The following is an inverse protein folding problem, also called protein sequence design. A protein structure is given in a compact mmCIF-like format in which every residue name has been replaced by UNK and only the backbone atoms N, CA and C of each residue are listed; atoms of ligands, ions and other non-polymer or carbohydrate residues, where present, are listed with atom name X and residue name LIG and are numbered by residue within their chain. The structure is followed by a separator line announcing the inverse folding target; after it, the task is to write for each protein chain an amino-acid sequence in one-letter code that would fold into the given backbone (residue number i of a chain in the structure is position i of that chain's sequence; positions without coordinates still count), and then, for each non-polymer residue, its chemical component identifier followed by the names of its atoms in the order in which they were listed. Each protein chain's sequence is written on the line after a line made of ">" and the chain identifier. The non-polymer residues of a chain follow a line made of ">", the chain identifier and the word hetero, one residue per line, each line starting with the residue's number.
data_IF_499576672725
#
_entry.id   IF_499576672725
#
_cell.length_a   1.000
_cell.length_b   1.000
_cell.length_c   1.000
_cell.angle_alpha   90.00
_cell.angle_beta   90.00
_cell.angle_gamma   90.00
#
_symmetry.space_group_name_H-M   'P 1'
#
loop_
_entity.id
_entity.type
_entity.pdbx_description
1 polymer ?
#
# COMPACT_ATOMS: atom_id res chain seq x y z
N UNK A 1 21.64 55.20 -10.07
CA UNK A 1 21.01 54.19 -10.85
C UNK A 1 20.98 53.45 -9.58
N UNK A 2 20.10 53.42 -8.83
CA UNK A 2 19.58 52.75 -7.45
C UNK A 2 18.26 51.79 -8.11
N UNK A 3 19.04 50.05 -8.47
CA UNK A 3 17.83 49.17 -8.62
C UNK A 3 17.11 48.76 -7.66
N UNK A 4 16.24 49.31 -6.62
CA UNK A 4 15.70 48.76 -5.79
C UNK A 4 15.07 47.16 -6.54
N UNK A 5 15.71 45.67 -6.43
CA UNK A 5 14.84 44.69 -6.37
C UNK A 5 13.52 44.85 -5.05
N UNK A 6 12.64 45.23 -5.97
CA UNK A 6 11.24 44.95 -5.17
C UNK A 6 11.04 43.44 -4.84
N UNK A 7 11.59 43.07 -3.87
CA UNK A 7 10.83 41.62 -3.53
C UNK A 7 9.33 42.00 -3.70
N UNK A 8 8.80 40.98 -4.44
CA UNK A 8 7.35 40.72 -5.07
C UNK A 8 6.58 40.45 -3.64
N UNK A 9 5.76 40.80 -3.35
CA UNK A 9 5.55 40.39 -1.95
C UNK A 9 4.33 39.22 -2.57
N UNK A 10 4.46 37.79 -1.68
CA UNK A 10 2.95 37.20 -1.92
C UNK A 10 2.17 37.42 -2.00
N UNK A 11 1.06 37.32 -3.50
CA UNK A 11 -0.06 38.13 -3.06
C UNK A 11 -0.88 37.60 -2.18
N UNK A 12 -1.86 38.24 -1.70
CA UNK A 12 -2.84 37.93 -0.50
C UNK A 12 -3.87 36.24 -0.83
N UNK A 13 -3.73 35.95 -2.00
CA UNK A 13 -3.98 34.83 -2.36
C UNK A 13 -3.25 33.66 -1.96
N UNK A 14 -2.20 33.54 -2.23
CA UNK A 14 -1.05 32.41 -2.34
C UNK A 14 -1.13 32.37 -0.79
N UNK A 15 -1.08 33.25 0.31
CA UNK A 15 -1.26 33.24 1.95
C UNK A 15 -2.76 33.02 1.90
N UNK A 16 -3.70 33.38 1.42
CA UNK A 16 -5.03 32.86 1.79
C UNK A 16 -5.03 30.89 1.64
N UNK A 17 -4.68 30.93 0.77
CA UNK A 17 -4.01 29.56 -0.20
C UNK A 17 -3.61 28.26 1.08
N UNK A 18 -2.68 29.01 1.34
CA UNK A 18 -1.67 28.13 2.61
C UNK A 18 -2.69 28.24 4.15
N UNK A 19 -3.16 29.17 4.52
CA UNK A 19 -4.00 29.06 5.68
C UNK A 19 -5.29 27.98 5.54
N UNK A 20 -5.73 27.87 4.24
CA UNK A 20 -6.52 26.94 3.83
C UNK A 20 -6.43 25.22 3.83
N UNK A 21 -5.11 25.04 3.42
CA UNK A 21 -4.47 24.16 3.41
C UNK A 21 -4.21 23.31 4.97
N UNK A 22 -3.66 24.73 5.64
CA UNK A 22 -3.62 23.92 7.35
C UNK A 22 -5.17 23.89 7.76
N UNK A 23 -6.00 24.72 7.74
CA UNK A 23 -7.61 24.54 8.16
C UNK A 23 -7.74 22.82 7.73
N UNK A 24 -7.70 22.61 6.69
CA UNK A 24 -7.80 21.19 6.15
C UNK A 24 -7.18 19.95 7.26
N UNK A 25 -5.85 20.16 6.91
CA UNK A 25 -4.53 19.22 8.20
C UNK A 25 -5.28 19.41 9.31
N UNK A 26 -5.76 20.43 9.57
CA UNK A 26 -6.37 20.53 11.11
C UNK A 26 -7.74 19.68 11.20
N UNK A 27 -8.83 19.76 10.28
CA UNK A 27 -10.04 19.19 10.36
C UNK A 27 -10.06 17.91 10.24
N UNK A 28 -9.18 17.49 9.32
CA UNK A 28 -8.93 15.94 8.74
C UNK A 28 -8.03 15.15 10.69
N UNK A 29 -7.36 16.21 11.23
CA UNK A 29 -6.72 15.20 12.36
C UNK A 29 -7.71 15.65 13.73
N UNK A 30 -8.44 16.37 13.77
CA UNK A 30 -9.59 16.62 14.26
C UNK A 30 -10.65 15.56 14.71
N UNK A 31 -10.67 14.86 12.94
CA UNK A 31 -12.21 14.37 12.74
C UNK A 31 -11.42 12.68 13.27
N UNK A 32 -9.91 12.46 12.76
CA UNK A 32 -9.70 10.93 13.06
C UNK A 32 -8.84 11.07 14.94
N UNK A 33 -8.86 12.31 15.54
CA UNK A 33 -8.84 12.16 17.18
C UNK A 33 -10.40 11.96 17.39
N UNK A 34 -11.42 12.77 16.92
CA UNK A 34 -12.69 12.64 17.53
C UNK A 34 -13.50 11.14 17.47
N UNK A 35 -12.76 10.47 16.33
CA UNK A 35 -12.80 8.82 16.13
C UNK A 35 -12.31 7.84 16.95
N UNK A 36 -10.95 8.23 17.12
CA UNK A 36 -10.52 7.40 18.05
C UNK A 36 -11.25 7.68 19.29
N UNK A 37 -11.40 8.78 20.25
CA UNK A 37 -11.73 8.95 21.23
C UNK A 37 -12.67 8.78 20.99
N UNK A 38 -14.20 8.34 20.15
CA UNK A 38 -15.37 7.82 20.30
C UNK A 38 -15.31 6.31 20.39
N UNK A 39 -14.27 5.69 20.49
CA UNK A 39 -13.90 4.38 20.12
C UNK A 39 -13.47 3.74 21.98
N UNK A 40 -13.41 4.69 22.41
CA UNK A 40 -13.07 4.59 24.30
C UNK A 40 -14.03 4.88 25.20
N UNK A 41 -15.04 5.30 24.13
CA UNK A 41 -16.57 5.23 24.56
C UNK A 41 -16.97 4.03 25.32
N UNK A 42 -17.00 3.49 26.30
CA UNK A 42 -17.91 2.55 27.01
C UNK A 42 -18.93 2.37 26.31
N UNK A 43 -19.60 0.96 25.69
CA UNK A 43 -20.87 0.53 25.51
C UNK A 43 -22.40 1.54 26.80
N UNK A 44 -22.64 2.58 26.73
CA UNK A 44 -23.27 3.22 27.29
C UNK A 44 -23.57 5.02 27.33
N UNK A 45 -22.44 5.22 26.83
CA UNK A 45 -22.15 6.62 26.64
C UNK A 45 -23.48 7.16 26.07
N UNK A 46 -24.61 6.59 25.21
CA UNK A 46 -25.99 7.47 24.76
C UNK A 46 -25.41 7.96 23.49
N UNK A 47 -24.46 8.50 23.24
CA UNK A 47 -24.38 8.77 21.10
C UNK A 47 -24.50 7.58 20.46
N UNK A 48 -25.37 7.51 19.57
CA UNK A 48 -25.82 6.60 18.89
C UNK A 48 -24.82 6.71 18.09
N UNK A 49 -24.41 5.67 16.85
CA UNK A 49 -23.22 5.36 15.97
C UNK A 49 -24.01 6.08 14.92
N UNK A 50 -25.00 6.31 14.49
CA UNK A 50 -25.38 7.33 13.31
C UNK A 50 -24.97 8.88 13.15
N UNK A 51 -25.09 9.02 14.73
CA UNK A 51 -24.34 10.33 14.72
C UNK A 51 -22.80 11.20 14.75
N UNK A 52 -22.25 10.00 15.31
CA UNK A 52 -20.52 10.16 15.17
C UNK A 52 -20.94 9.79 13.20
N UNK A 53 -21.38 8.68 12.66
CA UNK A 53 -21.29 8.98 11.09
C UNK A 53 -21.74 10.50 10.26
N UNK A 54 -22.68 10.94 11.06
CA UNK A 54 -23.14 12.20 10.61
C UNK A 54 -22.20 13.60 10.32
N UNK A 55 -21.44 13.29 11.65
CA UNK A 55 -20.68 14.36 11.96
C UNK A 55 -19.20 14.38 11.18
N UNK A 56 -18.72 13.15 11.13
CA UNK A 56 -18.17 12.67 10.57
C UNK A 56 -18.31 13.13 8.66
N UNK A 57 -19.28 12.65 8.35
CA UNK A 57 -20.13 12.71 6.88
C UNK A 57 -19.95 14.81 6.82
N UNK A 58 -20.18 15.07 7.86
CA UNK A 58 -20.43 16.72 7.35
C UNK A 58 -18.75 17.85 7.93
N UNK A 59 -18.06 17.21 8.46
CA UNK A 59 -16.61 17.08 8.42
C UNK A 59 -15.90 16.95 6.89
N UNK A 60 -16.21 15.82 6.64
CA UNK A 60 -16.24 15.26 5.16
C UNK A 60 -16.07 16.40 4.14
N UNK A 61 -17.70 16.66 4.04
CA UNK A 61 -18.08 17.38 3.19
C UNK A 61 -17.88 18.63 3.28
N UNK A 62 -17.40 19.92 4.76
CA UNK A 62 -16.41 20.71 5.20
C UNK A 62 -14.87 20.45 3.92
N UNK A 63 -14.53 19.37 4.49
CA UNK A 63 -12.89 19.58 3.72
C UNK A 63 -13.06 19.00 2.76
N UNK A 64 -13.74 18.74 1.96
CA UNK A 64 -14.25 18.42 0.11
C UNK A 64 -14.35 19.56 -0.37
N UNK A 65 -15.08 20.69 0.37
CA UNK A 65 -15.89 21.91 -0.22
C UNK A 65 -14.53 23.10 -0.34
N UNK A 66 -13.31 22.72 0.84
CA UNK A 66 -12.30 23.76 0.91
C UNK A 66 -11.57 23.27 -0.23
N UNK A 67 -10.93 21.63 -0.19
CA UNK A 67 -10.05 21.21 -1.18
C UNK A 67 -10.33 21.11 -2.57
N UNK A 68 -11.90 21.17 -2.67
CA UNK A 68 -12.27 21.93 -4.24
C UNK A 68 -12.46 23.02 -4.77
N UNK A 69 -12.24 23.87 -3.51
CA UNK A 69 -12.34 24.90 -3.85
C UNK A 69 -10.93 25.83 -4.04
N UNK A 70 -9.99 24.97 -3.48
CA UNK A 70 -8.40 25.01 -3.63
C UNK A 70 -7.63 24.59 -4.79
N UNK A 71 -7.63 23.10 -5.07
CA UNK A 71 -7.30 22.45 -6.50
C UNK A 71 -8.02 22.48 -7.75
N UNK A 72 -8.89 23.43 -7.44
CA UNK A 72 -9.66 23.54 -8.86
C UNK A 72 -10.74 24.55 -9.06
N UNK A 73 -10.30 25.71 -9.10
CA UNK A 73 -10.99 27.32 -8.92
C UNK A 73 -11.98 27.42 -10.23
N UNK A 74 -11.43 26.43 -11.10
CA UNK A 74 -12.25 27.10 -12.29
C UNK A 74 -13.52 25.73 -12.89
N UNK A 75 -12.75 24.32 -12.08
CA UNK A 75 -13.86 23.23 -12.77
C UNK A 75 -14.83 22.78 -11.90
N UNK A 76 -16.10 23.49 -11.87
CA UNK A 76 -17.47 22.50 -10.54
C UNK A 76 -17.74 21.92 -11.08
N UNK A 77 -17.44 20.69 -11.93
CA UNK A 77 -17.69 19.32 -12.43
C UNK A 77 -16.68 18.55 -11.41
N UNK A 78 -15.57 18.55 -10.97
CA UNK A 78 -14.99 17.92 -9.99
C UNK A 78 -15.24 18.03 -8.82
N UNK A 79 -15.86 19.05 -7.91
CA UNK A 79 -16.05 19.00 -7.13
C UNK A 79 -16.85 17.70 -6.67
N UNK A 80 -18.02 17.68 -7.05
CA UNK A 80 -19.09 16.02 -6.12
C UNK A 80 -17.87 14.90 -6.29
N UNK A 81 -16.65 14.88 -7.16
CA UNK A 81 -16.05 13.48 -7.43
C UNK A 81 -14.70 13.69 -6.03
N UNK A 82 -14.57 15.15 -6.07
CA UNK A 82 -13.93 14.84 -4.78
C UNK A 82 -14.43 15.11 -3.50
N UNK A 83 -15.55 15.46 -2.95
CA UNK A 83 -16.32 15.25 -2.21
C UNK A 83 -17.10 14.10 -2.35
N UNK A 84 -17.10 12.72 -2.17
CA UNK A 84 -17.26 11.63 -2.77
C UNK A 84 -16.05 10.98 -2.20
N UNK A 85 -14.95 11.43 -2.88
CA UNK A 85 -13.74 10.73 -2.42
C UNK A 85 -12.94 10.94 -1.03
N UNK A 86 -13.03 11.98 -0.37
CA UNK A 86 -12.87 12.90 0.97
C UNK A 86 -13.64 11.38 1.83
N UNK A 87 -15.08 11.59 1.75
CA UNK A 87 -16.49 11.06 2.04
C UNK A 87 -15.69 9.54 2.37
N UNK A 88 -15.52 8.93 1.46
CA UNK A 88 -15.02 7.72 1.19
C UNK A 88 -13.70 7.30 2.11
N UNK A 89 -12.36 8.46 1.77
CA UNK A 89 -11.51 8.31 2.99
C UNK A 89 -11.88 8.49 4.40
N UNK A 90 -12.60 9.22 4.60
CA UNK A 90 -13.28 8.76 5.95
C UNK A 90 -13.98 7.85 6.81
N UNK A 91 -14.94 7.47 5.62
CA UNK A 91 -15.58 6.49 6.46
C UNK A 91 -14.90 5.30 6.54
N UNK A 92 -13.94 4.95 5.39
CA UNK A 92 -12.87 4.07 5.86
C UNK A 92 -12.20 4.26 6.63
N UNK A 93 -11.25 5.64 7.39
CA UNK A 93 -10.73 5.85 8.39
C UNK A 93 -11.59 5.43 9.71
N UNK A 94 -12.80 5.66 9.55
CA UNK A 94 -13.77 5.31 10.94
C UNK A 94 -13.53 3.78 10.73
N UNK A 95 -14.28 3.41 9.90
CA UNK A 95 -14.42 1.81 9.46
C UNK A 95 -13.38 1.14 9.97
N UNK A 96 -11.70 1.40 9.78
CA UNK A 96 -10.49 0.90 10.47
C UNK A 96 -10.55 0.82 11.35
N UNK A 97 -10.30 2.00 12.38
CA UNK A 97 -10.23 2.38 13.57
C UNK A 97 -11.40 1.87 14.55
N UNK A 98 -12.78 1.70 13.76
CA UNK A 98 -13.91 0.90 15.03
C UNK A 98 -13.54 -0.65 14.69
N UNK A 99 -13.05 -1.41 13.64
CA UNK A 99 -12.91 -2.23 13.29
C UNK A 99 -11.44 -3.14 13.61
N UNK A 100 -10.68 -2.75 13.70
CA UNK A 100 -9.10 -2.91 14.31
C UNK A 100 -8.59 -2.40 15.61
N UNK A 101 -9.73 -3.19 16.24
CA UNK A 101 -9.10 -3.48 17.89
C UNK A 101 -7.63 -3.59 18.37
N UNK A 102 -6.88 -4.04 17.23
CA UNK A 102 -5.41 -4.48 17.80
C UNK A 102 -4.43 -3.85 16.77
N UNK A 103 -3.73 -2.45 17.39
CA UNK A 103 -2.52 -1.85 16.62
C UNK A 103 -1.22 -2.84 16.44
N UNK A 104 -1.28 -2.62 15.27
CA UNK A 104 0.52 -3.62 15.08
C UNK A 104 0.15 -4.97 15.12
N UNK A 105 -1.28 -5.67 15.39
CA UNK A 105 -1.27 -7.17 14.78
C UNK A 105 -0.34 -7.63 13.94
N UNK A 106 -0.13 -7.19 12.88
CA UNK A 106 0.40 -8.40 12.07
C UNK A 106 1.73 -8.22 12.23
N UNK A 107 2.31 -7.08 12.86
CA UNK A 107 3.88 -7.25 13.61
C UNK A 107 3.94 -8.18 14.96
N UNK A 108 2.52 -8.14 15.66
CA UNK A 108 2.54 -9.02 16.72
C UNK A 108 2.62 -10.65 16.40
N UNK A 109 1.51 -10.97 14.93
CA UNK A 109 2.09 -12.75 14.40
C UNK A 109 4.00 -12.57 14.20
N UNK A 110 4.35 -12.02 13.25
CA UNK A 110 5.90 -11.70 13.15
C UNK A 110 6.72 -12.02 14.43
N UNK A 111 6.15 -11.27 15.69
CA UNK A 111 7.22 -10.95 16.62
C UNK A 111 7.31 -12.90 17.30
N UNK A 112 6.10 -12.82 17.46
CA UNK A 112 5.53 -14.21 17.89
C UNK A 112 6.49 -15.37 17.37
N UNK A 113 6.37 -15.28 15.61
CA UNK A 113 6.76 -16.57 14.80
C UNK A 113 8.04 -16.58 15.28
N UNK A 114 8.72 -14.86 15.37
CA UNK A 114 10.25 -15.09 15.65
C UNK A 114 10.59 -15.94 17.23
N UNK A 115 9.63 -15.71 17.82
CA UNK A 115 9.91 -15.91 19.38
C UNK A 115 9.87 -17.59 19.41
N UNK A 116 8.83 -17.92 18.11
CA UNK A 116 8.65 -19.52 18.52
C UNK A 116 10.18 -20.33 17.55
N UNK A 117 10.49 -19.43 16.97
CA UNK A 117 12.16 -19.71 15.84
C UNK A 117 12.63 -20.14 16.92
N UNK A 118 13.07 -18.71 17.65
CA UNK A 118 14.13 -18.91 18.82
C UNK A 118 14.22 -20.12 20.06
N UNK A 119 13.15 -20.12 20.03
CA UNK A 119 12.74 -21.13 21.65
C UNK A 119 12.36 -22.94 20.26
N UNK A 120 12.62 -22.92 18.80
CA UNK A 120 12.52 -24.45 18.33
C UNK A 120 11.14 -24.87 18.68
N UNK A 121 10.22 -23.86 18.93
CA UNK A 121 8.84 -24.24 18.67
C UNK A 121 8.09 -24.28 17.47
N UNK A 122 7.11 -24.86 17.26
CA UNK A 122 6.18 -24.85 15.79
C UNK A 122 6.02 -23.20 15.52
N UNK A 123 6.45 -23.13 14.88
CA UNK A 123 6.21 -21.59 13.53
C UNK A 123 5.16 -21.64 12.71
N UNK A 124 4.91 -22.77 12.42
CA UNK A 124 4.14 -22.75 11.04
C UNK A 124 3.07 -23.84 11.85
N UNK A 125 1.26 -23.18 10.94
CA UNK A 125 0.31 -23.97 11.38
C UNK A 125 0.57 -25.61 10.53
N UNK A 126 0.12 -26.21 11.61
CA UNK A 126 -0.11 -27.75 10.93
C UNK A 126 -1.52 -27.99 10.50
N UNK A 127 -2.52 -27.23 10.81
CA UNK A 127 -3.98 -28.10 11.19
C UNK A 127 -4.56 -26.41 10.31
N UNK A 128 -5.75 -27.18 9.86
CA UNK A 128 -6.50 -25.72 9.15
C UNK A 128 -7.37 -25.39 10.43
N UNK A 129 -7.37 -23.92 9.84
CA UNK A 129 -8.37 -23.06 10.90
C UNK A 129 -9.94 -23.53 10.48
N UNK A 130 -10.50 -23.80 11.34
CA UNK A 130 -12.74 -24.65 11.31
C UNK A 130 -12.86 -22.78 11.74
N UNK A 131 -12.54 -21.82 12.29
CA UNK A 131 -13.30 -20.84 12.73
C UNK A 131 -11.88 -19.47 12.74
N UNK A 132 -12.54 -18.32 12.63
CA UNK A 132 -12.05 -17.21 12.51
C UNK A 132 -11.11 -16.92 13.52
N UNK A 133 -9.89 -16.65 14.00
CA UNK A 133 -9.61 -16.63 15.03
C UNK A 133 -10.02 -15.29 15.78
N UNK A 134 -10.69 -15.35 16.97
CA UNK A 134 -10.66 -14.03 18.00
C UNK A 134 -9.92 -13.16 18.39
N UNK A 135 -8.88 -14.12 18.67
CA UNK A 135 -7.52 -13.15 19.19
C UNK A 135 -6.92 -13.35 17.92
N UNK A 136 -6.87 -12.28 17.20
CA UNK A 136 -5.93 -11.92 15.84
C UNK A 136 -5.08 -12.23 15.69
N UNK A 137 -3.79 -12.09 16.52
CA UNK A 137 -2.51 -12.84 16.79
C UNK A 137 -2.15 -14.83 16.38
N UNK A 138 -3.96 -14.82 16.60
CA UNK A 138 -4.31 -16.66 15.90
C UNK A 138 -3.88 -16.92 14.34
N UNK A 139 -3.59 -15.61 13.94
CA UNK A 139 -3.44 -15.63 12.43
C UNK A 139 -2.23 -16.41 11.87
N UNK A 140 -1.51 -17.51 11.35
CA UNK A 140 -0.60 -17.44 11.12
C UNK A 140 0.07 -16.85 10.51
N UNK A 141 1.73 -17.00 10.47
CA UNK A 141 2.73 -16.32 9.75
C UNK A 141 2.99 -17.28 8.36
N UNK A 142 2.91 -16.74 7.43
CA UNK A 142 3.19 -17.06 5.91
C UNK A 142 4.09 -16.99 5.37
N UNK A 143 5.06 -16.51 5.96
CA UNK A 143 6.32 -15.56 5.11
C UNK A 143 7.46 -17.25 5.51
N UNK A 144 8.30 -16.95 4.35
CA UNK A 144 9.54 -18.15 4.06
C UNK A 144 10.27 -18.06 5.25
N UNK A 145 10.79 -19.34 5.77
CA UNK A 145 12.03 -19.14 6.89
C UNK A 145 13.21 -18.25 6.90
N UNK A 146 13.41 -17.62 5.76
CA UNK A 146 14.36 -16.64 5.58
C UNK A 146 13.83 -15.28 6.34
N UNK A 147 12.64 -15.26 6.82
CA UNK A 147 12.28 -14.01 7.51
C UNK A 147 12.34 -14.23 8.87
N UNK A 148 12.54 -15.89 9.46
CA UNK A 148 12.30 -15.43 11.02
C UNK A 148 13.70 -15.14 11.29
N UNK A 149 14.92 -15.00 11.07
CA UNK A 149 15.87 -15.02 11.90
C UNK A 149 16.03 -13.14 12.10
N UNK A 150 15.18 -12.53 11.39
CA UNK A 150 15.04 -10.66 11.27
C UNK A 150 13.92 -11.21 12.60
N UNK A 151 12.82 -11.21 12.24
CA UNK A 151 11.77 -11.08 13.74
C UNK A 151 12.55 -11.96 14.61
N UNK A 152 12.70 -13.01 14.56
CA UNK A 152 13.47 -13.23 15.96
C UNK A 152 14.78 -12.52 16.62
N UNK A 153 15.69 -12.24 15.45
CA UNK A 153 16.08 -10.73 16.11
C UNK A 153 15.10 -9.54 17.26
N UNK A 154 14.42 -9.36 16.20
CA UNK A 154 13.12 -8.16 16.63
C UNK A 154 12.91 -8.64 17.81
N UNK A 155 12.21 -9.88 18.32
CA UNK A 155 11.76 -10.35 19.17
C UNK A 155 12.29 -10.53 20.36
N UNK A 156 14.18 -10.02 20.37
CA UNK A 156 14.48 -9.68 21.53
C UNK A 156 14.27 -8.16 22.06
N UNK A 157 13.93 -7.59 21.53
CA UNK A 157 13.71 -5.88 21.92
C UNK A 157 12.49 -6.22 23.09
N UNK A 158 12.77 -5.00 23.81
CA UNK A 158 11.62 -4.80 24.54
C UNK A 158 10.28 -4.50 23.46
N UNK A 159 8.97 -4.95 23.86
CA UNK A 159 8.01 -5.03 22.90
C UNK A 159 7.65 -3.58 22.22
N UNK A 160 7.71 -2.25 23.13
CA UNK A 160 7.71 -1.06 22.93
C UNK A 160 8.58 -0.15 22.02
N UNK A 161 9.92 -1.01 22.31
CA UNK A 161 11.00 -0.98 21.05
C UNK A 161 10.78 -1.40 20.11
N UNK A 162 10.32 -2.29 19.93
CA UNK A 162 10.02 -2.99 18.72
C UNK A 162 9.09 -2.62 17.91
N UNK A 163 7.70 -2.44 18.44
CA UNK A 163 7.19 -1.87 17.75
C UNK A 163 7.53 -0.16 17.01
N UNK A 164 8.00 0.82 18.56
CA UNK A 164 8.55 1.77 18.48
C UNK A 164 9.36 1.95 16.25
N UNK A 165 10.28 0.95 16.29
CA UNK A 165 11.27 0.88 15.16
C UNK A 165 10.43 0.50 14.56
N UNK A 166 9.58 -0.68 13.84
CA UNK A 166 8.81 -1.47 13.28
C UNK A 166 8.03 0.15 12.46
N UNK A 167 7.29 0.55 13.69
CA UNK A 167 6.34 1.50 12.93
C UNK A 167 7.05 3.12 12.85
N UNK A 168 7.90 3.34 13.02
CA UNK A 168 8.73 4.48 12.39
C UNK A 168 9.71 4.27 11.27
N UNK A 169 9.82 3.01 11.19
CA UNK A 169 10.58 2.59 9.73
C UNK A 169 9.49 2.13 8.59
N UNK A 170 8.63 1.54 8.85
CA UNK A 170 7.54 1.82 8.25
C UNK A 170 7.02 3.18 7.68
N UNK A 171 6.57 4.04 8.18
CA UNK A 171 6.47 5.46 8.11
C UNK A 171 7.19 6.37 7.71
N UNK A 172 8.49 5.62 7.63
CA UNK A 172 9.72 6.48 7.32
C UNK A 172 9.42 6.16 5.79
N UNK A 173 9.64 4.59 5.21
CA UNK A 173 9.75 4.10 4.20
C UNK A 173 8.44 4.24 3.55
N UNK A 174 7.20 4.44 4.23
CA UNK A 174 5.80 4.79 3.47
C UNK A 174 5.97 6.49 2.64
N UNK A 175 6.83 7.21 3.58
CA UNK A 175 6.62 8.69 2.77
C UNK A 175 7.83 8.57 2.02
N UNK A 176 8.96 7.76 1.93
CA UNK A 176 9.68 8.19 1.12
C UNK A 176 9.29 7.44 -0.81
N UNK A 177 8.50 6.18 -0.16
CA UNK A 177 7.68 5.23 -1.01
C UNK A 177 7.34 6.43 -2.50
N UNK A 178 6.08 6.75 -1.51
CA UNK A 178 5.46 8.24 -1.87
C UNK A 178 5.96 9.00 -2.44
N UNK A 179 6.39 9.84 -1.53
CA UNK A 179 7.64 10.64 -2.78
C UNK A 179 8.16 10.50 -3.47
N UNK A 180 9.11 9.28 -3.67
CA UNK A 180 9.46 8.68 -4.79
C UNK A 180 8.89 8.34 -6.19
N UNK A 181 7.57 7.84 -5.55
CA UNK A 181 6.22 7.62 -7.07
C UNK A 181 6.00 8.75 -7.61
N UNK A 182 6.18 10.06 -7.37
CA UNK A 182 5.75 11.39 -7.28
C UNK A 182 4.51 12.07 -6.65
N UNK A 183 4.05 11.50 -5.48
CA UNK A 183 3.43 12.22 -4.22
C UNK A 183 3.89 13.62 -4.41
N UNK A 184 3.17 15.29 -4.50
CA UNK A 184 3.82 16.28 -4.23
C UNK A 184 3.84 16.33 -2.10
N UNK A 185 4.64 17.03 -2.48
CA UNK A 185 4.97 17.37 -0.56
C UNK A 185 4.07 17.42 0.04
N UNK A 186 2.96 18.05 -0.33
CA UNK A 186 2.33 18.69 0.36
C UNK A 186 0.93 17.60 0.91
N UNK A 187 1.18 16.71 -0.07
CA UNK A 187 -0.19 15.33 0.12
C UNK A 187 0.51 14.67 1.03
N UNK A 188 1.75 14.27 1.05
CA UNK A 188 2.61 13.36 1.98
C UNK A 188 2.08 13.08 3.64
N UNK A 189 1.87 14.31 4.18
CA UNK A 189 0.62 13.67 5.48
C UNK A 189 -0.80 13.70 5.11
N UNK A 190 -1.24 14.29 4.32
CA UNK A 190 -2.61 13.62 4.09
C UNK A 190 -2.52 11.98 3.35
N UNK A 191 -1.32 12.21 3.08
CA UNK A 191 -1.43 10.22 2.43
C UNK A 191 -1.42 9.41 3.90
N UNK A 192 -0.88 9.96 4.73
CA UNK A 192 -1.00 8.81 6.20
C UNK A 192 -2.78 8.36 6.33
N UNK A 193 -3.39 9.27 6.02
CA UNK A 193 -4.77 9.06 6.77
C UNK A 193 -5.38 8.48 5.46
N UNK A 194 -4.83 8.11 4.51
CA UNK A 194 -5.60 7.24 3.35
C UNK A 194 -5.29 6.05 3.14
N UNK A 195 -6.67 5.39 3.96
CA UNK A 195 -6.86 3.83 4.17
C UNK A 195 -5.53 2.71 3.85
N UNK A 196 -5.68 2.44 2.74
CA UNK A 196 -4.47 1.46 2.01
C UNK A 196 -3.39 1.99 2.50
N UNK A 197 -2.63 2.93 3.16
CA UNK A 197 -1.09 3.26 4.02
C UNK A 197 -1.91 3.53 5.31
N UNK A 198 -2.90 3.76 5.73
CA UNK A 198 -3.12 3.47 7.41
C UNK A 198 -3.42 2.99 7.83
N UNK A 199 -3.72 1.87 6.93
CA UNK A 199 -3.95 0.36 7.47
C UNK A 199 -3.05 -0.45 7.75
N UNK A 200 -1.96 -0.51 6.39
CA UNK A 200 -0.70 -0.78 6.20
C UNK A 200 0.07 -0.65 7.64
N UNK A 201 0.49 0.72 7.99
CA UNK A 201 1.03 1.44 9.00
C UNK A 201 0.25 0.75 10.69
N UNK A 202 -1.64 1.07 10.42
CA UNK A 202 -1.84 0.50 11.30
C UNK A 202 -1.59 -1.24 11.95
N UNK A 203 -1.87 -1.59 11.03
CA UNK A 203 -1.55 -3.02 11.41
C UNK A 203 0.01 -3.71 11.63
N UNK A 204 0.61 -2.98 11.24
CA UNK A 204 2.11 -3.33 11.16
C UNK A 204 2.52 -4.48 10.48
N UNK A 205 1.62 -3.77 8.86
CA UNK A 205 2.24 -5.07 7.57
C UNK A 205 3.17 -4.40 6.66
N UNK A 206 4.00 -5.69 6.50
CA UNK A 206 5.25 -5.61 5.41
C UNK A 206 4.71 -4.98 4.21
N UNK A 207 3.42 -4.81 3.60
CA UNK A 207 3.74 -4.06 2.81
C UNK A 207 3.84 -2.85 2.53
N UNK A 208 4.00 -1.75 3.21
CA UNK A 208 4.07 -0.44 3.45
C UNK A 208 6.21 -0.21 3.27
N UNK A 209 7.13 -1.34 4.18
CA UNK A 209 8.20 -1.19 3.50
C UNK A 209 8.52 -1.68 2.11
N UNK A 210 7.44 -2.89 1.65
CA UNK A 210 7.33 -3.46 0.21
C UNK A 210 7.28 -2.12 -0.99
N UNK A 211 6.05 -1.57 -0.38
CA UNK A 211 5.74 -0.28 -1.31
C UNK A 211 7.61 0.39 -1.41
N UNK A 212 8.28 0.69 -0.63
CA UNK A 212 9.47 1.13 -1.15
C UNK A 212 10.57 0.48 -1.71
N UNK A 213 10.73 -1.06 -1.90
CA UNK A 213 11.38 -1.44 -2.89
C UNK A 213 10.49 -1.24 -3.81
N UNK A 214 9.49 -0.86 -4.24
CA UNK A 214 8.86 -0.76 -5.70
C UNK A 214 9.14 0.35 -5.80
N UNK A 215 8.79 1.17 -5.06
CA UNK A 215 9.04 2.86 -5.72
C UNK A 215 10.70 2.91 -6.12
N UNK A 216 11.79 2.08 -5.12
CA UNK A 216 13.09 2.41 -5.22
C UNK A 216 13.41 1.59 -6.55
N UNK A 217 12.80 0.73 -7.71
CA UNK A 217 12.92 -0.13 -8.59
C UNK A 217 13.80 0.42 -9.53
N UNK A 218 13.62 1.78 -9.83
CA UNK A 218 14.35 1.79 -11.00
C UNK A 218 15.91 2.66 -10.81
N UNK A 219 16.36 2.72 -9.45
CA UNK A 219 17.75 2.71 -8.89
C UNK A 219 17.84 0.86 -8.39
N UNK A 220 17.16 0.45 -7.83
CA UNK A 220 17.48 -0.82 -7.30
C UNK A 220 16.70 -1.78 -7.48
N UNK A 221 16.43 -1.95 -9.23
CA UNK A 221 15.69 -3.27 -9.74
C UNK A 221 15.82 -4.61 -8.50
N UNK A 222 16.74 -5.31 -8.27
CA UNK A 222 17.17 -6.00 -7.02
C UNK A 222 15.88 -6.32 -6.20
N UNK A 223 15.94 -5.20 -5.40
CA UNK A 223 14.78 -5.25 -4.39
C UNK A 223 12.98 -5.61 -4.56
N UNK A 224 12.80 -5.76 -6.34
CA UNK A 224 11.31 -6.30 -6.64
C UNK A 224 11.64 -7.76 -6.40
N UNK A 225 13.02 -8.21 -6.49
CA UNK A 225 12.78 -9.68 -6.46
C UNK A 225 13.71 -10.31 -4.96
N UNK A 226 13.88 -9.50 -4.00
CA UNK A 226 14.01 -9.56 -2.85
C UNK A 226 12.74 -9.25 -1.65
N UNK A 227 11.63 -8.14 -2.39
CA UNK A 227 10.65 -8.34 -1.83
C UNK A 227 9.51 -9.63 -1.79
N UNK A 228 9.46 -10.79 -3.60
CA UNK A 228 8.93 -11.42 -3.18
C UNK A 228 8.98 -12.54 -2.17
N UNK A 229 10.37 -12.16 -1.18
CA UNK A 229 10.18 -13.09 0.11
C UNK A 229 8.94 -13.30 0.92
N UNK A 230 8.60 -11.32 1.00
CA UNK A 230 7.57 -11.10 1.81
C UNK A 230 6.37 -11.48 1.29
N UNK A 231 6.31 -10.94 -0.17
CA UNK A 231 4.50 -10.55 -0.67
C UNK A 231 5.08 -11.87 -2.11
N UNK A 232 4.95 -12.63 -2.12
CA UNK A 232 5.40 -13.67 -3.78
C UNK A 232 4.59 -13.15 -4.56
N UNK A 233 3.66 -12.80 -4.60
CA UNK A 233 2.88 -12.00 -5.58
C UNK A 233 3.58 -10.54 -6.18
N UNK A 234 4.13 -10.00 -4.82
CA UNK A 234 5.04 -8.87 -5.63
C UNK A 234 6.00 -8.94 -6.27
N UNK A 235 6.49 -9.75 -5.98
CA UNK A 235 7.77 -10.65 -7.44
C UNK A 235 7.11 -10.29 -8.88
N UNK A 236 5.84 -10.22 -9.32
CA UNK A 236 5.22 -9.97 -10.66
C UNK A 236 5.84 -8.55 -11.22
N UNK A 237 6.06 -7.56 -10.42
CA UNK A 237 6.69 -6.10 -10.60
C UNK A 237 8.15 -6.42 -11.11
N UNK A 238 8.93 -7.76 -10.79
CA UNK A 238 10.15 -7.94 -11.17
C UNK A 238 10.07 -8.61 -12.63
N UNK A 239 8.62 -8.89 -13.39
CA UNK A 239 9.10 -8.88 -14.78
C UNK A 239 9.42 -7.79 -15.61
N UNK A 240 9.29 -6.14 -15.36
CA UNK A 240 9.49 -5.37 -15.62
C UNK A 240 11.09 -5.63 -15.41
N UNK A 241 11.95 -5.63 -14.86
CA UNK A 241 13.70 -5.85 -14.98
C UNK A 241 13.82 -6.48 -16.04
N UNK A 242 13.12 -7.88 -16.64
CA UNK A 242 13.26 -8.51 -17.79
C UNK A 242 12.80 -7.89 -19.25
N UNK A 243 11.93 -7.08 -18.99
CA UNK A 243 11.27 -6.12 -20.15
C UNK A 243 12.10 -5.13 -19.92
N UNK A 244 12.69 -4.51 -19.18
CA UNK A 244 13.90 -3.57 -19.40
C UNK A 244 15.17 -3.79 -19.54
N UNK A 245 15.07 -4.85 -19.71
CA UNK A 245 16.77 -6.32 -20.21
C UNK A 245 17.90 -5.61 -18.63
N UNK A 246 17.62 -5.76 -17.58
CA UNK A 246 17.87 -5.52 -16.62
C UNK A 246 18.70 -6.09 -15.57
N UNK A 247 19.46 -7.31 -17.00
CA UNK A 247 19.81 -8.55 -16.47
C UNK A 247 20.36 -8.79 -15.30
N UNK A 248 21.61 -7.72 -15.10
CA UNK A 248 22.63 -7.65 -14.26
C UNK A 248 21.81 -7.25 -12.82
N UNK A 249 20.40 -6.48 -12.28
CA UNK A 249 19.64 -6.32 -11.45
C UNK A 249 19.07 -7.97 -11.13
N UNK A 250 18.38 -8.40 -11.88
CA UNK A 250 18.20 -9.64 -11.41
C UNK A 250 18.71 -10.84 -10.98
N UNK A 251 20.18 -10.90 -11.66
CA UNK A 251 20.99 -11.34 -11.06
C UNK A 251 21.67 -11.20 -9.91
N UNK A 252 22.14 -10.17 -8.90
CA UNK A 252 21.71 -9.45 -8.13
C UNK A 252 20.65 -9.68 -7.39
N UNK A 253 19.84 -9.66 -7.52
CA UNK A 253 18.18 -9.82 -6.94
C UNK A 253 18.09 -11.55 -6.50
N UNK A 254 18.04 -12.49 -7.32
CA UNK A 254 18.33 -13.36 -7.24
C UNK A 254 19.53 -14.25 -6.69
N UNK A 255 21.08 -13.66 -6.76
CA UNK A 255 22.14 -13.79 -5.82
C UNK A 255 21.57 -13.44 -4.30
N UNK A 256 21.21 -12.02 -3.82
CA UNK A 256 20.80 -11.89 -2.58
C UNK A 256 19.82 -12.81 -2.03
N UNK A 257 18.74 -13.26 -2.92
CA UNK A 257 17.49 -14.08 -2.46
C UNK A 257 18.45 -15.77 -2.19
N UNK A 258 19.58 -16.07 -3.11
CA UNK A 258 20.23 -17.58 -2.31
C UNK A 258 20.96 -16.93 -0.86
N UNK A 259 21.79 -16.12 -1.49
CA UNK A 259 22.35 -15.80 0.01
C UNK A 259 21.80 -16.07 1.24
N UNK A 260 20.57 -15.11 0.99
CA UNK A 260 19.37 -15.49 2.23
C UNK A 260 18.80 -16.39 2.77
N UNK A 261 18.97 -17.06 1.58
CA UNK A 261 18.58 -18.53 2.13
C UNK A 261 19.40 -19.45 1.97
N UNK A 262 21.02 -19.50 1.89
CA UNK A 262 21.88 -20.28 2.20
C UNK A 262 22.17 -19.68 3.51
N UNK A 263 22.34 -19.09 3.87
CA UNK A 263 22.42 -17.75 5.10
C UNK A 263 21.72 -18.29 6.09
N UNK A 264 20.53 -18.84 6.20
CA UNK A 264 19.09 -18.90 6.98
C UNK A 264 19.12 -20.20 7.10
N UNK A 265 19.41 -21.61 6.21
CA UNK A 265 19.02 -22.62 6.11
C UNK A 265 19.66 -23.34 7.26
N UNK A 266 21.47 -22.91 7.64
CA UNK A 266 22.10 -23.70 8.49
C UNK A 266 20.94 -23.24 9.90
N UNK A 267 20.34 -22.03 10.37
CA UNK A 267 19.67 -21.69 11.63
C UNK A 267 18.42 -22.36 11.97
N UNK A 268 17.61 -22.11 10.49
CA UNK A 268 16.23 -22.77 10.45
C UNK A 268 16.09 -24.52 9.97
N UNK A 269 17.22 -25.09 9.82
CA UNK A 269 17.00 -26.48 8.94
C UNK A 269 16.11 -26.47 7.84
N UNK A 270 16.22 -27.60 7.17
CA UNK A 270 15.10 -27.71 6.08
C UNK A 270 13.75 -28.73 6.26
N UNK A 271 13.70 -29.23 7.75
CA UNK A 271 12.21 -28.93 8.21
C UNK A 271 11.58 -28.15 7.88
N UNK A 272 12.12 -26.85 8.47
CA UNK A 272 11.15 -25.70 8.52
C UNK A 272 11.03 -25.31 7.16
N UNK A 273 11.78 -25.30 6.16
CA UNK A 273 10.98 -25.09 5.14
C UNK A 273 10.21 -26.15 4.15
N UNK A 274 10.63 -27.50 4.72
CA UNK A 274 9.25 -28.70 4.67
C UNK A 274 7.68 -27.67 5.19
N UNK A 275 7.87 -27.17 6.33
CA UNK A 275 7.19 -27.06 6.74
C UNK A 275 6.26 -25.82 6.54
N UNK A 276 6.64 -25.04 6.14
CA UNK A 276 6.49 -23.47 5.66
C UNK A 276 5.35 -24.29 3.89
N UNK A 277 6.06 -24.75 3.25
CA UNK A 277 5.70 -25.38 1.99
C UNK A 277 3.89 -26.01 2.18
N UNK A 278 4.29 -26.76 3.61
CA UNK A 278 2.96 -27.73 4.24
C UNK A 278 2.23 -26.82 4.74
N UNK A 279 2.55 -25.67 5.26
CA UNK A 279 1.57 -24.63 5.96
C UNK A 279 0.54 -23.68 4.77
N UNK A 280 1.06 -23.60 3.42
CA UNK A 280 1.00 -22.87 2.61
C UNK A 280 -0.53 -23.68 1.92
N UNK A 281 -0.44 -24.98 2.01
CA UNK A 281 -1.25 -25.93 1.80
C UNK A 281 -2.90 -25.46 2.78
N UNK A 282 -2.00 -26.26 3.70
CA UNK A 282 -2.94 -25.91 5.16
C UNK A 282 -3.89 -24.93 5.21
N UNK A 283 -3.48 -23.32 4.55
CA UNK A 283 -3.82 -22.17 4.84
C UNK A 283 -4.80 -22.22 3.61
N UNK A 284 -4.32 -22.47 2.50
CA UNK A 284 -5.40 -22.90 1.02
C UNK A 284 -6.33 -23.30 1.42
N UNK A 285 -6.78 -24.27 2.26
CA UNK A 285 -7.38 -25.28 2.90
C UNK A 285 -8.42 -24.81 3.92
N UNK A 286 -7.86 -23.84 4.58
CA UNK A 286 -8.41 -22.54 5.49
C UNK A 286 -9.53 -21.59 4.80
N UNK A 287 -8.70 -21.34 3.76
CA UNK A 287 -9.13 -20.10 2.96
C UNK A 287 -11.03 -20.73 2.21
N UNK A 288 -10.73 -21.94 2.00
CA UNK A 288 -11.77 -22.27 1.41
C UNK A 288 -13.00 -22.79 2.22
N UNK A 289 -12.49 -23.15 3.50
CA UNK A 289 -13.57 -23.31 4.56
C UNK A 289 -13.92 -21.74 5.42
N UNK A 290 -13.12 -20.89 5.01
CA UNK A 290 -13.87 -19.89 5.61
C UNK A 290 -13.24 -18.38 5.03
N UNK A 291 -14.31 -18.15 3.72
CA UNK A 291 -13.85 -17.19 3.15
C UNK A 291 -13.31 -15.72 3.37
N UNK A 292 -13.83 -15.03 4.32
CA UNK A 292 -12.99 -14.10 4.81
C UNK A 292 -11.71 -14.15 5.10
N UNK A 293 -10.78 -15.19 4.96
CA UNK A 293 -9.42 -14.92 5.21
C UNK A 293 -8.80 -14.84 3.54
N UNK A 294 -9.66 -14.32 2.56
CA UNK A 294 -9.36 -14.13 1.35
C UNK A 294 -9.27 -12.40 1.51
N UNK A 295 -9.80 -11.94 2.47
CA UNK A 295 -10.09 -10.65 2.44
C UNK A 295 -11.34 -10.81 1.38
N UNK A 296 -10.75 -9.42 0.20
CA UNK A 296 -11.65 -9.30 -0.90
C UNK A 296 -11.09 -9.69 -2.40
N UNK A 297 -10.12 -10.30 -2.20
CA UNK A 297 -9.32 -10.92 -3.11
C UNK A 297 -10.26 -11.67 -4.43
N UNK A 298 -10.27 -11.84 -5.34
CA UNK A 298 -10.70 -12.22 -6.37
C UNK A 298 -11.24 -13.79 -6.12
N UNK A 299 -10.61 -14.65 -5.92
CA UNK A 299 -10.74 -16.63 -5.17
C UNK A 299 -12.11 -15.87 -4.66
N UNK A 300 -12.23 -15.16 -3.80
CA UNK A 300 -13.60 -15.33 -2.85
C UNK A 300 -14.60 -15.37 -3.51
N UNK A 301 -14.96 -14.54 -4.89
CA UNK A 301 -15.62 -14.24 -5.40
C UNK A 301 -15.92 -14.92 -7.00
N UNK A 302 -14.76 -15.74 -6.97
CA UNK A 302 -15.29 -16.34 -8.73
C UNK A 302 -14.20 -17.79 -8.45
N UNK A 303 -14.13 -18.29 -9.37
CA UNK A 303 -13.70 -19.85 -9.31
C UNK A 303 -12.14 -19.45 -9.53
N UNK A 304 -11.29 -20.25 -9.10
CA UNK A 304 -9.65 -20.38 -8.99
C UNK A 304 -9.44 -19.93 -10.48
N UNK A 305 -10.14 -20.97 -11.44
CA UNK A 305 -9.56 -20.90 -12.86
C UNK A 305 -9.95 -19.67 -13.95
N UNK A 306 -11.37 -19.27 -13.26
CA UNK A 306 -11.32 -17.35 -13.75
C UNK A 306 -10.59 -16.35 -13.27
N UNK A 307 -9.91 -16.55 -12.06
CA UNK A 307 -9.35 -15.75 -11.00
C UNK A 307 -7.61 -15.82 -11.70
N UNK A 308 -7.07 -16.97 -12.15
CA UNK A 308 -6.65 -17.15 -12.48
C UNK A 308 -6.23 -16.75 -14.24
N UNK A 309 -7.24 -16.73 -14.54
CA UNK A 309 -7.28 -16.04 -16.22
C UNK A 309 -7.47 -14.67 -16.31
N UNK A 310 -7.83 -14.20 -15.06
CA UNK A 310 -7.66 -12.50 -15.22
C UNK A 310 -6.49 -11.85 -14.51
N UNK A 311 -5.54 -12.76 -14.00
CA UNK A 311 -3.94 -12.53 -13.18
C UNK A 311 -3.40 -12.29 -14.14
N UNK A 312 -3.66 -14.05 -15.10
CA UNK A 312 -2.82 -13.54 -16.58
C UNK A 312 -3.13 -12.63 -17.40
N UNK A 313 -4.24 -12.17 -17.73
CA UNK A 313 -4.62 -11.31 -18.48
C UNK A 313 -4.19 -9.47 -18.04
N UNK A 314 -4.45 -9.75 -17.06
CA UNK A 314 -3.51 -8.21 -16.08
C UNK A 314 -2.29 -7.81 -16.37
N UNK A 315 -1.73 -9.18 -16.19
CA UNK A 315 -0.14 -8.81 -16.27
C UNK A 315 0.27 -9.17 -17.94
N UNK A 316 -0.25 -10.02 -18.80
CA UNK A 316 -0.29 -10.12 -19.90
C UNK A 316 -0.35 -8.40 -20.48
N UNK A 317 -1.36 -7.51 -20.28
CA UNK A 317 -1.50 -6.32 -20.82
C UNK A 317 -0.41 -5.20 -20.22
N UNK A 318 -0.48 -5.31 -18.93
CA UNK A 318 0.95 -4.52 -18.14
C UNK A 318 2.00 -4.44 -19.08
N UNK A 319 2.71 -6.27 -19.14
CA UNK A 319 3.38 -6.01 -20.09
C UNK A 319 3.36 -5.62 -21.84
N UNK A 320 2.59 -5.33 -22.01
CA UNK A 320 2.64 -4.52 -23.45
C UNK A 320 2.92 -3.06 -22.82
N UNK A 321 3.04 -2.40 -21.72
CA UNK A 321 3.46 -1.16 -21.62
C UNK A 321 5.04 -1.11 -21.74
N UNK A 322 5.90 -0.14 -21.46
CA UNK A 322 7.58 0.05 -21.21
C UNK A 322 7.71 0.91 -20.57
N UNK A 323 8.86 0.72 -19.77
CA UNK A 323 9.25 1.98 -18.83
C UNK A 323 8.61 2.03 -17.80
N UNK A 324 8.78 3.25 -17.41
CA UNK A 324 7.74 3.06 -15.66
C UNK A 324 6.45 2.77 -15.70
N UNK A 325 5.44 3.08 -17.06
CA UNK A 325 4.10 2.95 -17.94
C UNK A 325 4.00 0.89 -17.18
N UNK A 326 5.10 0.32 -17.44
CA UNK A 326 5.06 -1.40 -17.38
C UNK A 326 5.05 -1.41 -15.98
N UNK A 327 6.20 -0.75 -15.26
CA UNK A 327 6.07 -0.69 -13.49
C UNK A 327 4.77 -0.38 -12.96
N UNK A 328 4.26 0.63 -13.33
CA UNK A 328 2.96 1.18 -12.52
C UNK A 328 1.87 -0.10 -13.19
N UNK A 329 1.54 -0.37 -14.36
CA UNK A 329 0.93 -1.23 -14.63
C UNK A 329 1.13 -2.86 -13.73
N UNK A 330 2.20 -3.17 -13.89
CA UNK A 330 2.64 -4.62 -13.28
C UNK A 330 2.09 -4.04 -11.33
N UNK A 331 2.58 -3.23 -11.11
CA UNK A 331 1.74 -2.71 -9.67
C UNK A 331 0.24 -2.80 -9.49
N UNK A 332 -0.56 -2.93 -10.55
CA UNK A 332 -1.70 -2.45 -10.31
C UNK A 332 -2.46 -4.44 -11.07
N UNK A 333 -1.65 -4.91 -11.61
CA UNK A 333 -1.89 -6.48 -11.97
C UNK A 333 -1.53 -6.99 -10.81
N UNK A 334 -0.52 -6.94 -10.11
CA UNK A 334 -0.42 -7.52 -8.74
C UNK A 334 -1.24 -7.43 -7.70
N UNK A 335 -2.19 -6.48 -7.59
CA UNK A 335 -3.13 -6.17 -6.49
C UNK A 335 -4.34 -7.46 -7.20
N UNK A 336 -4.61 -7.53 -8.68
CA UNK A 336 -5.24 -7.97 -9.38
C UNK A 336 -5.27 -9.65 -8.99
N UNK A 337 -3.71 -10.32 -9.28
CA UNK A 337 -3.09 -11.15 -8.88
C UNK A 337 -2.88 -11.75 -7.51
N UNK A 338 -3.13 -11.09 -6.50
CA UNK A 338 -3.13 -11.20 -5.37
C UNK A 338 -4.39 -12.31 -5.02
N UNK A 339 -4.23 -13.11 -4.18
CA UNK A 339 -4.96 -14.66 -3.56
C UNK A 339 -6.00 -13.85 -2.53
N UNK A 340 -5.45 -13.45 -1.84
CA UNK A 340 -5.80 -12.65 -0.56
C UNK A 340 -5.74 -11.09 -0.55
N UNK A 341 -6.64 -10.21 -0.96
CA UNK A 341 -6.57 -8.97 -1.07
C UNK A 341 -7.35 -8.32 0.71
N UNK A 342 -6.48 -7.43 1.27
CA UNK A 342 -6.79 -6.28 2.05
C UNK A 342 -6.36 -4.71 1.67
N UNK A 343 -6.68 -3.94 2.36
CA UNK A 343 -6.70 -2.64 2.39
C UNK A 343 -5.37 -2.18 1.81
N UNK A 344 -3.98 -2.96 2.59
CA UNK A 344 -2.76 -2.13 2.54
C UNK A 344 -2.38 -2.95 1.55
N UNK A 345 -3.30 -4.22 0.81
CA UNK A 345 -2.44 -4.75 -0.68
C UNK A 345 -2.48 -3.79 -1.69
N UNK A 346 -3.49 -3.08 -1.43
CA UNK A 346 -3.55 -1.59 -3.11
C UNK A 346 -2.67 -0.88 -2.43
N UNK A 347 -1.73 -0.89 -1.81
CA UNK A 347 -0.39 -0.06 -1.96
C UNK A 347 0.41 -0.60 -3.51
N UNK A 348 0.32 -1.52 -4.00
CA UNK A 348 0.77 -1.64 -5.02
C UNK A 348 0.12 -1.07 -6.75
N UNK A 349 -0.98 -0.76 -6.13
CA UNK A 349 -1.79 0.05 -7.36
C UNK A 349 -1.02 1.78 -7.48
N UNK A 350 -0.29 2.21 -6.34
CA UNK A 350 -0.31 3.77 -6.42
C UNK A 350 0.19 3.90 -7.52
N UNK A 351 1.35 3.79 -7.79
CA UNK A 351 2.00 4.10 -9.26
C UNK A 351 0.79 4.06 -10.29
N UNK A 352 0.24 3.32 -10.32
CA UNK A 352 -0.92 3.35 -11.37
C UNK A 352 -1.79 4.55 -11.18
N UNK A 353 -2.26 4.43 -10.00
CA UNK A 353 -2.99 5.45 -9.32
C UNK A 353 -2.49 7.08 -9.78
N UNK A 354 -1.52 7.45 -9.22
CA UNK A 354 -0.82 8.68 -9.50
C UNK A 354 -0.83 8.75 -11.32
N UNK A 355 -0.89 8.10 -12.13
CA UNK A 355 -0.76 8.28 -13.54
C UNK A 355 -2.00 8.80 -14.08
N UNK A 356 -3.36 8.88 -13.34
CA UNK A 356 -4.60 9.13 -13.80
C UNK A 356 -4.75 10.60 -13.75
N UNK A 357 -5.47 11.02 -14.74
CA UNK A 357 -5.64 12.43 -14.67
C UNK A 357 -6.52 12.85 -13.40
N UNK A 358 -6.57 14.14 -13.26
CA UNK A 358 -7.36 14.22 -11.93
C UNK A 358 -8.72 13.82 -11.61
N UNK A 359 -9.37 13.71 -12.39
CA UNK A 359 -11.29 13.33 -11.61
C UNK A 359 -11.10 11.72 -11.62
N UNK A 360 -10.54 11.29 -12.91
CA UNK A 360 -10.16 9.54 -12.56
C UNK A 360 -9.29 8.91 -10.88
N UNK A 361 -8.20 9.69 -10.97
CA UNK A 361 -7.78 9.72 -10.30
C UNK A 361 -8.34 9.95 -8.63
N UNK A 362 -9.24 10.87 -8.64
CA UNK A 362 -9.83 11.41 -7.08
C UNK A 362 -11.02 10.03 -7.58
N UNK A 363 -11.79 9.81 -8.38
CA UNK A 363 -12.61 8.53 -8.34
C UNK A 363 -12.38 7.30 -7.56
N UNK A 364 -10.96 6.48 -8.56
CA UNK A 364 -10.62 5.65 -7.99
C UNK A 364 -10.05 5.47 -6.18
N UNK A 365 -9.69 6.60 -5.85
CA UNK A 365 -8.83 7.38 -4.55
C UNK A 365 -10.31 7.36 -3.68
N UNK A 366 -11.56 7.40 -4.04
CA UNK A 366 -12.96 7.68 -3.42
C UNK A 366 -13.04 5.51 -3.41
N UNK A 367 -13.34 4.88 -4.54
CA UNK A 367 -13.56 3.54 -4.11
C UNK A 367 -12.80 2.97 -3.57
N UNK A 368 -11.09 2.93 -3.47
CA UNK A 368 -9.71 2.62 -2.74
C UNK A 368 -10.39 2.84 -0.98
N UNK A 369 -11.25 3.88 -0.84
CA UNK A 369 -11.15 4.43 0.32
C UNK A 369 -12.24 3.88 1.16
N UNK A 370 -13.07 3.08 0.71
CA UNK A 370 -14.57 2.46 1.11
C UNK A 370 -14.11 1.47 1.71
N UNK A 371 -14.88 1.15 2.97
CA UNK A 371 -14.55 -0.33 3.66
C UNK A 371 -15.26 -1.82 3.23
N UNK A 372 -16.22 -1.26 2.20
CA UNK A 372 -16.33 -2.55 1.49
C UNK A 372 -15.63 -2.86 -0.06
N UNK A 373 -14.63 -3.95 0.16
CA UNK A 373 -13.38 -4.07 -0.63
C UNK A 373 -14.44 -4.16 -2.11
N UNK A 374 -15.17 -4.51 -2.31
CA UNK A 374 -15.80 -4.86 -3.67
C UNK A 374 -15.90 -3.57 -4.28
N UNK A 375 -16.22 -2.46 -3.97
CA UNK A 375 -16.06 -1.33 -4.35
C UNK A 375 -14.21 -0.97 -4.77
N UNK A 376 -13.20 -1.61 -4.12
CA UNK A 376 -11.93 -1.49 -4.92
C UNK A 376 -11.93 -1.97 -6.36
N UNK A 377 -12.65 -2.91 -6.93
CA UNK A 377 -13.10 -3.71 -7.73
C UNK A 377 -13.10 -2.78 -8.97
N UNK A 378 -13.66 -1.37 -8.35
CA UNK A 378 -14.13 -0.40 -9.06
C UNK A 378 -12.73 0.66 -9.46
N UNK A 379 -12.08 0.71 -8.58
CA UNK A 379 -10.93 1.85 -8.61
C UNK A 379 -9.80 0.86 -9.50
N UNK A 380 -10.05 -0.70 -9.49
CA UNK A 380 -9.23 -1.19 -10.78
C UNK A 380 -9.46 -1.27 -11.87
N UNK A 381 -10.72 -1.34 -12.28
CA UNK A 381 -11.40 -1.48 -13.49
C UNK A 381 -11.30 0.17 -13.96
N UNK A 382 -11.64 1.24 -13.22
CA UNK A 382 -10.94 2.58 -13.54
C UNK A 382 -9.70 2.86 -14.05
N UNK A 383 -8.79 2.18 -13.17
CA UNK A 383 -7.18 2.05 -13.56
C UNK A 383 -6.66 1.58 -15.16
N UNK A 384 -7.57 0.27 -14.85
CA UNK A 384 -7.12 -0.32 -16.25
C UNK A 384 -8.03 -0.45 -17.59
N UNK A 385 -9.17 0.52 -17.31
CA UNK A 385 -9.90 1.41 -18.60
C UNK A 385 -8.99 2.54 -18.98
N UNK A 386 -8.00 3.08 -18.14
CA UNK A 386 -7.14 4.01 -18.44
C UNK A 386 -5.84 3.52 -19.37
N UNK A 387 -5.60 2.46 -19.30
CA UNK A 387 -4.93 1.65 -20.58
C UNK A 387 -5.42 1.56 -21.63
N UNK A 388 -6.36 1.53 -21.72
CA UNK A 388 -6.85 1.25 -22.92
C UNK A 388 -7.10 3.01 -24.03
N UNK A 389 -7.74 3.81 -22.60
CA UNK A 389 -7.93 4.89 -23.01
C UNK A 389 -7.20 5.97 -22.51
N UNK A 390 -6.14 6.54 -23.49
CA UNK A 390 -5.26 7.46 -23.43
C UNK A 390 -5.50 9.20 -22.34
N UNK A 391 -7.05 9.60 -23.04
CA UNK A 391 -7.65 10.31 -22.32
C UNK A 391 -8.02 10.52 -20.88
N UNK A 392 -7.67 9.73 -20.02
CA UNK A 392 -7.73 9.10 -18.88
C UNK A 392 -6.34 9.35 -18.07
N UNK A 393 -5.84 9.87 -18.74
CA UNK A 393 -4.26 9.73 -18.20
C UNK A 393 -3.59 11.02 -18.29
N UNK A 394 -3.14 11.49 -17.13
CA UNK A 394 -1.83 12.72 -17.55
C UNK A 394 -0.79 12.47 -18.37
N UNK A 395 -1.11 13.06 -19.49
CA UNK A 395 -0.05 13.53 -20.22
C UNK A 395 1.72 13.62 -20.05
N UNK A 396 1.72 14.09 -18.70
CA UNK A 396 2.93 15.11 -18.56
C UNK A 396 4.23 13.86 -18.01
N UNK A 397 5.15 13.41 -18.78
CA UNK A 397 6.12 12.70 -18.48
C UNK A 397 6.37 12.73 -16.36
N UNK A 398 6.32 14.10 -16.46
CA UNK A 398 7.26 14.38 -15.08
C UNK A 398 6.93 14.70 -14.13
N UNK A 399 5.73 14.16 -13.82
CA UNK A 399 5.16 13.65 -12.30
C UNK A 399 6.52 12.64 -11.09
N UNK A 400 7.42 11.57 -11.97
CA UNK A 400 8.45 11.08 -11.23
C UNK A 400 9.58 11.80 -11.64
N UNK A 401 10.25 11.60 -10.92
CA UNK A 401 11.61 12.36 -10.68
C UNK A 401 12.42 11.68 -11.95
N UNK A 402 13.20 12.53 -12.53
CA UNK A 402 13.89 11.99 -13.90
C UNK A 402 14.68 11.03 -13.73
N UNK A 403 14.35 9.60 -13.91
CA UNK A 403 15.09 8.48 -13.53
C UNK A 403 16.39 8.66 -14.10
N UNK A 404 17.46 8.39 -13.66
CA UNK A 404 19.29 7.92 -13.55
C UNK A 404 18.95 6.80 -15.72
N UNK A 405 18.82 7.50 -16.61
CA UNK A 405 18.94 6.36 -18.07
C UNK A 405 19.96 5.58 -17.97
N UNK A 406 19.73 5.03 -17.58
CA UNK A 406 21.31 3.74 -17.27
C UNK A 406 21.79 3.75 -18.70
N UNK A 407 22.70 4.10 -18.81
CA UNK A 407 23.85 4.20 -19.83
C UNK A 407 23.32 5.15 -21.09
N UNK A 408 23.11 6.84 -21.23
CA UNK A 408 23.46 6.76 -21.95
C UNK A 408 25.01 6.79 -22.38
N UNK A 409 24.76 5.90 -23.51
CA UNK A 409 26.38 5.65 -23.90
C UNK A 409 26.77 7.11 -24.70
N UNK A 410 27.87 7.55 -24.61
CA UNK A 410 28.03 8.69 -25.03
C UNK A 410 28.22 8.69 -26.09
N UNK A 411 27.61 9.51 -26.96
CA UNK A 411 27.25 9.57 -28.73
C UNK A 411 28.63 9.33 -29.23
N UNK A 412 28.87 8.07 -29.56
CA UNK A 412 30.30 7.64 -30.11
C UNK A 412 30.59 9.16 -31.27
N UNK A 413 31.04 10.13 -31.13
CA UNK A 413 31.63 10.66 -31.94
C UNK A 413 31.95 9.92 -33.49
N UNK A 414 31.32 10.59 -34.18
CA UNK A 414 31.72 10.66 -35.73
C UNK A 414 33.02 11.32 -35.69
N UNK A 415 33.95 11.17 -35.72
CA UNK A 415 34.98 11.54 -36.37
C UNK A 415 34.57 11.19 -38.11
#
# INVERSE_FOLDING_TARGET
>A
MNDRHGLARPSVTVELAKRRDWALVALLAADVIAVTRSTDVPNGSGIPYWAVWLAAVAIALAAAGLLSAHLWPSDPWLRPVEALAVLAVVAMVLSDVTMAWQPLRDLGIYLKAGEHFRAGSAVYMQTPLTVQPVDRTGYPFLYPPCALPFFGALSLLPLELARGIWLSGSLGLGLLAMRVIGLPRRWLIPALIWPPLFQGLWVGNVAVPALALYALAPWFGAGLVLGAVFKPYTGLAALWLVLEHRWAQIAVGVAGLLVLVAATVPLTGLTLWSDWLSSLGVYQTSQQSLPGLYGFGLPRFVPFAVYAAVAVAAVAIALRARGREALARLGAATVVASPSLFGHGLLAAVPSLLSLRSPWMWLAIGFLSTPDGLQWWLAVVVIAASWALPSMRRVEPGAWPSWPVDGARPAAGRV
#
